data_IF_069690180189
#
_entry.id   IF_069690180189
#
_cell.length_a   1.000
_cell.length_b   1.000
_cell.length_c   1.000
_cell.angle_alpha   90.00
_cell.angle_beta   90.00
_cell.angle_gamma   90.00
#
_symmetry.space_group_name_H-M   'P 1'
#
loop_
_entity.id
_entity.type
_entity.pdbx_description
1 polymer ?
#
# COMPACT_ATOMS: atom_id res chain seq x y z
N UNK A 1 -10.20 13.82 0.57
CA UNK A 1 -9.03 13.63 1.50
C UNK A 1 -8.93 12.42 1.38
N UNK A 2 -7.65 12.15 0.81
CA UNK A 2 -6.93 10.87 1.34
C UNK A 2 -6.71 10.13 2.48
N UNK A 3 -7.56 8.74 2.94
CA UNK A 3 -7.36 8.20 4.18
C UNK A 3 -7.13 7.15 4.22
N UNK A 4 -6.33 6.91 5.05
CA UNK A 4 -5.66 5.16 5.82
C UNK A 4 -6.35 4.66 6.93
N UNK A 5 -6.56 3.26 6.13
CA UNK A 5 -7.22 2.66 7.60
C UNK A 5 -6.11 1.34 7.38
N UNK A 6 -5.86 0.77 8.76
CA UNK A 6 -4.91 -0.41 9.18
C UNK A 6 -5.97 -1.36 9.82
N UNK A 7 -5.91 -2.34 9.72
CA UNK A 7 -6.40 -3.74 10.01
C UNK A 7 -5.38 -4.84 10.24
N UNK A 8 -5.81 -5.75 11.19
CA UNK A 8 -5.60 -7.05 10.98
C UNK A 8 -6.52 -8.16 10.72
N UNK A 9 -6.56 -8.74 9.74
CA UNK A 9 -7.79 -9.86 9.62
C UNK A 9 -7.31 -11.00 10.31
N UNK A 10 -8.33 -12.28 10.52
CA UNK A 10 -8.60 -13.05 11.39
C UNK A 10 -7.14 -14.59 10.76
N UNK A 11 -6.68 -14.07 9.55
CA UNK A 11 -5.38 -14.70 9.64
C UNK A 11 -3.92 -14.24 9.96
N UNK A 12 -4.22 -12.81 10.67
CA UNK A 12 -2.92 -11.83 11.28
C UNK A 12 -2.33 -11.38 10.21
N UNK A 13 -2.91 -11.35 8.92
CA UNK A 13 -2.77 -10.23 7.86
C UNK A 13 -2.67 -8.87 8.08
N UNK A 14 -1.86 -8.05 7.55
CA UNK A 14 -2.28 -6.37 8.17
C UNK A 14 -2.16 -5.68 6.55
N UNK A 15 -3.58 -5.69 6.69
CA UNK A 15 -4.40 -4.95 6.12
C UNK A 15 -3.72 -3.18 5.86
N UNK A 16 -3.38 -2.69 4.57
CA UNK A 16 -3.08 -1.17 4.71
C UNK A 16 -4.25 -0.79 3.52
N UNK A 17 -5.37 0.37 3.81
CA UNK A 17 -5.78 0.89 2.60
C UNK A 17 -5.14 2.00 2.72
N UNK A 18 -5.40 2.78 1.21
CA UNK A 18 -5.24 4.18 1.30
C UNK A 18 -6.17 4.12 0.32
N UNK A 19 -7.14 4.86 0.65
CA UNK A 19 -8.34 5.21 -0.14
C UNK A 19 -8.57 6.90 -0.51
N UNK A 20 -8.51 6.97 -2.09
CA UNK A 20 -8.36 8.49 -2.27
C UNK A 20 -9.97 8.81 -3.14
N UNK A 21 -10.56 9.61 -2.60
CA UNK A 21 -11.86 9.67 -3.06
C UNK A 21 -12.23 10.80 -4.21
N UNK A 22 -10.78 11.31 -4.80
CA UNK A 22 -10.79 12.09 -5.83
C UNK A 22 -9.69 11.66 -7.00
N UNK A 23 -9.49 10.53 -7.43
CA UNK A 23 -7.60 10.15 -7.72
C UNK A 23 -7.79 11.03 -9.24
N UNK A 24 -6.68 11.40 -9.81
CA UNK A 24 -6.08 11.50 -10.92
C UNK A 24 -6.37 10.38 -12.24
N UNK A 25 -6.53 11.25 -12.99
CA UNK A 25 -6.97 9.92 -14.55
C UNK A 25 -5.83 9.59 -14.74
N UNK A 26 -4.53 9.59 -14.70
CA UNK A 26 -3.18 9.10 -14.98
C UNK A 26 -3.13 7.60 -14.62
N UNK A 27 -2.07 7.08 -15.58
CA UNK A 27 -2.28 5.60 -15.54
C UNK A 27 -1.53 4.61 -14.22
N UNK A 28 -2.90 4.50 -13.76
CA UNK A 28 -3.35 3.29 -12.89
C UNK A 28 -2.30 2.02 -12.97
N UNK A 29 -2.31 1.80 -13.77
CA UNK A 29 -1.36 -0.01 -14.05
C UNK A 29 -0.27 0.67 -13.80
N UNK A 30 0.69 1.52 -14.61
CA UNK A 30 1.68 1.94 -14.36
C UNK A 30 2.69 2.23 -13.23
N UNK A 31 1.51 3.02 -12.56
CA UNK A 31 1.90 3.41 -11.18
C UNK A 31 1.60 2.14 -10.74
N UNK A 32 0.99 0.97 -10.48
CA UNK A 32 1.14 -0.09 -9.79
C UNK A 32 2.18 -1.20 -10.18
N UNK A 33 2.61 -1.20 -11.25
CA UNK A 33 3.84 -1.84 -11.44
C UNK A 33 5.18 -1.31 -11.00
N UNK A 34 4.84 0.04 -10.21
CA UNK A 34 6.40 0.11 -9.21
C UNK A 34 7.09 0.05 -9.90
N UNK A 35 7.62 1.35 -10.27
CA UNK A 35 9.53 1.70 -10.90
C UNK A 35 10.10 1.42 -9.53
N UNK A 36 11.27 1.07 -10.17
CA UNK A 36 12.56 1.45 -8.37
C UNK A 36 12.97 2.18 -8.05
N UNK A 37 12.92 2.18 -7.23
CA UNK A 37 12.87 3.91 -6.01
C UNK A 37 11.56 3.98 -5.96
N UNK A 38 10.10 3.82 -5.90
CA UNK A 38 9.04 4.51 -5.48
C UNK A 38 8.91 3.56 -4.15
N UNK A 39 7.74 4.35 -3.63
CA UNK A 39 7.24 3.97 -2.41
C UNK A 39 6.42 1.89 -2.81
N UNK A 40 5.67 2.26 -4.02
CA UNK A 40 5.32 1.02 -4.34
C UNK A 40 6.08 -0.52 -3.85
N UNK A 41 7.32 -0.02 -5.10
CA UNK A 41 8.36 -0.95 -4.79
C UNK A 41 8.90 -1.14 -3.47
N UNK A 42 9.42 -0.24 -2.74
CA UNK A 42 9.87 -0.94 -1.11
C UNK A 42 8.30 -1.52 -0.41
N UNK A 43 7.15 -0.91 -0.74
CA UNK A 43 6.25 -2.34 0.19
C UNK A 43 6.22 -3.76 -0.59
N UNK A 44 6.99 -3.92 -2.07
CA UNK A 44 6.88 -4.93 -2.62
C UNK A 44 8.51 -5.66 -1.85
N UNK A 45 9.18 -4.98 -1.86
CA UNK A 45 10.41 -5.68 -0.90
C UNK A 45 10.27 -5.76 0.17
N UNK A 46 9.52 -5.09 0.92
CA UNK A 46 9.15 -5.56 2.78
C UNK A 46 7.75 -7.12 2.54
N UNK A 47 7.92 -7.66 1.05
CA UNK A 47 6.60 -8.38 1.01
C UNK A 47 5.40 -8.42 1.23
N UNK A 48 4.95 -7.01 0.69
CA UNK A 48 3.79 -6.68 0.73
C UNK A 48 3.16 -6.75 -0.81
N UNK A 49 2.09 -7.48 -0.66
CA UNK A 49 1.14 -7.74 -1.65
C UNK A 49 0.02 -6.27 -1.79
N UNK A 50 0.62 -5.88 -3.58
CA UNK A 50 -0.39 -4.75 -3.72
C UNK A 50 -1.54 -5.27 -4.60
N UNK A 51 -2.90 -4.56 -4.43
CA UNK A 51 -3.87 -4.71 -5.08
C UNK A 51 -4.90 -3.38 -4.94
N UNK A 52 -5.56 -3.10 -5.67
CA UNK A 52 -6.68 -1.73 -5.81
C UNK A 52 -7.60 -2.40 -6.12
N UNK A 53 -8.84 -1.05 -5.87
CA UNK A 53 -10.29 -1.61 -5.87
C UNK A 53 -10.83 0.33 -6.34
N UNK A 54 -12.14 0.03 -7.07
CA UNK A 54 -12.66 1.37 -7.16
C UNK A 54 -13.63 1.18 -6.62
N UNK A 55 -13.93 2.39 -5.69
CA UNK A 55 -15.17 2.54 -4.29
C UNK A 55 -16.52 2.10 -4.91
N UNK A 56 -17.49 1.51 -4.64
CA UNK A 56 -18.62 1.92 -5.03
C UNK A 56 -19.27 2.66 -5.81
N UNK A 57 -18.73 4.07 -5.51
CA UNK A 57 -19.18 5.69 -6.17
C UNK A 57 -18.49 5.34 -7.36
N UNK A 58 -17.67 4.56 -7.97
CA UNK A 58 -17.31 4.82 -9.81
C UNK A 58 -15.58 6.13 -9.45
N UNK A 59 -15.73 6.55 -8.64
CA UNK A 59 -15.14 7.92 -8.36
C UNK A 59 -13.47 7.44 -7.62
N UNK A 60 -13.63 7.00 -6.60
CA UNK A 60 -12.61 7.01 -5.77
C UNK A 60 -11.76 5.77 -5.99
N UNK A 61 -10.48 5.71 -5.17
CA UNK A 61 -9.73 4.31 -5.70
C UNK A 61 -8.70 3.93 -4.08
N UNK A 62 -9.12 2.99 -3.73
CA UNK A 62 -8.15 2.29 -2.78
C UNK A 62 -7.10 1.36 -3.29
N UNK A 63 -6.23 1.88 -2.95
CA UNK A 63 -4.91 1.24 -2.67
C UNK A 63 -4.97 -0.04 -1.38
N UNK A 64 -4.30 -1.36 -1.58
CA UNK A 64 -4.79 -1.90 -0.75
C UNK A 64 -3.74 -3.12 -0.47
N UNK A 65 -3.10 -2.81 0.58
CA UNK A 65 -1.22 -3.56 0.97
C UNK A 65 -1.93 -5.08 1.76
N UNK A 66 -1.70 -6.17 1.59
CA UNK A 66 -1.76 -7.61 2.00
C UNK A 66 -0.24 -7.31 2.23
N UNK A 67 0.23 -7.90 3.78
CA UNK A 67 1.58 -7.98 4.17
C UNK A 67 1.76 -9.60 5.75
N UNK A 68 1.70 -10.59 5.49
CA UNK A 68 1.89 -11.66 5.68
C UNK A 68 2.51 -11.33 7.48
N UNK A 69 2.08 -11.86 8.35
CA UNK A 69 2.88 -11.74 9.75
C UNK A 69 4.66 -12.02 9.39
N UNK A 70 5.15 -11.40 9.36
CA UNK A 70 6.83 -12.03 9.07
C UNK A 70 7.46 -12.40 10.37
N UNK A 71 8.47 -13.41 10.68
CA UNK A 71 9.51 -13.06 11.31
C UNK A 71 10.62 -11.80 11.01
N UNK A 72 9.52 -10.75 10.84
CA UNK A 72 11.13 -9.30 10.65
C UNK A 72 11.40 -8.89 12.19
N UNK A 73 12.47 -9.63 12.07
CA UNK A 73 13.95 -9.37 13.11
C UNK A 73 13.48 -7.72 12.83
N UNK A 74 13.22 -6.29 14.22
CA UNK A 74 13.24 -5.05 13.58
C UNK A 74 14.52 -4.73 13.33
N UNK A 75 15.50 -4.96 12.30
CA UNK A 75 16.04 -3.88 12.18
C UNK A 75 15.35 -2.77 11.37
N UNK A 76 15.50 -1.76 12.22
CA UNK A 76 14.82 -0.13 11.92
C UNK A 76 15.68 0.10 11.17
N UNK A 77 14.97 0.76 10.16
CA UNK A 77 15.86 1.27 9.08
C UNK A 77 16.31 2.80 9.96
N UNK A 78 17.82 2.59 10.01
CA UNK A 78 18.06 3.93 10.67
C UNK A 78 17.96 4.88 9.53
N UNK A 79 17.11 5.86 9.98
CA UNK A 79 16.65 6.95 9.53
C UNK A 79 17.97 8.30 10.05
N UNK A 80 18.63 7.98 8.69
CA UNK A 80 19.60 9.22 9.22
C UNK A 80 19.01 10.64 9.11
N UNK A 81 18.59 11.34 10.37
CA UNK A 81 18.62 12.25 10.56
C UNK A 81 19.22 13.52 9.85
N UNK A 82 19.13 14.50 8.62
CA UNK A 82 20.12 15.40 8.33
C UNK A 82 20.45 16.17 9.23
#
# INVERSE_FOLDING_TARGET
>A
MVTLTMSVDEDDVLLVDVTDPSPGRDGLDETLAGSNGTGLWLVRQLGGEVSWLVTEAGSGKTIRVRMQPGKHSPTSPTVETP
#
